data_IF_765373089262
#
_entry.id   IF_765373089262
#
_cell.length_a   1.000
_cell.length_b   1.000
_cell.length_c   1.000
_cell.angle_alpha   90.00
_cell.angle_beta   90.00
_cell.angle_gamma   90.00
#
_symmetry.space_group_name_H-M   'P 1'
#
loop_
_entity.id
_entity.type
_entity.pdbx_description
1 polymer ?
#
# COMPACT_ATOMS: atom_id res chain seq x y z
N UNK A 1 -4.02 7.98 -9.72
CA UNK A 1 -3.09 7.36 -10.41
C UNK A 1 -3.09 6.08 -11.77
N UNK A 2 -3.69 4.74 -11.31
CA UNK A 2 -4.67 4.38 -12.53
C UNK A 2 -3.01 3.76 -13.90
N UNK A 3 -2.46 3.71 -13.11
CA UNK A 3 -1.30 3.16 -13.55
C UNK A 3 -1.12 1.38 -14.12
N UNK A 4 -2.23 0.52 -13.42
CA UNK A 4 -2.23 -0.72 -12.92
C UNK A 4 -1.14 -1.34 -11.91
N UNK A 5 -1.29 -0.57 -11.16
CA UNK A 5 -0.75 -1.16 -9.83
C UNK A 5 -1.47 -2.45 -8.80
N UNK A 6 -2.46 -2.19 -8.37
CA UNK A 6 -3.52 -3.41 -8.23
C UNK A 6 -3.08 -4.60 -9.53
N UNK A 7 -3.45 -4.48 -10.26
CA UNK A 7 -3.43 -5.67 -11.69
C UNK A 7 -2.37 -6.10 -11.69
N UNK A 8 -1.11 -5.33 -11.50
CA UNK A 8 0.45 -6.00 -11.33
C UNK A 8 0.83 -6.64 -9.97
N UNK A 9 0.16 -6.36 -8.75
CA UNK A 9 0.42 -7.02 -7.46
C UNK A 9 -0.55 -7.96 -7.90
N UNK A 10 -1.87 -8.53 -7.85
CA UNK A 10 -2.41 -9.65 -8.38
C UNK A 10 -1.92 -10.28 -9.06
N UNK A 11 -1.43 -10.11 -10.69
CA UNK A 11 -0.44 -10.92 -11.20
C UNK A 11 0.53 -11.46 -11.14
N UNK A 12 1.01 -10.87 -10.31
CA UNK A 12 2.49 -11.51 -9.08
C UNK A 12 2.60 -12.17 -8.33
N UNK A 13 1.19 -11.49 -7.66
CA UNK A 13 0.39 -12.84 -6.28
C UNK A 13 0.00 -13.95 -7.14
N UNK A 14 -1.05 -14.13 -7.96
CA UNK A 14 -1.47 -15.40 -9.21
C UNK A 14 -0.04 -16.31 -9.44
N UNK A 15 1.14 -15.72 -10.21
CA UNK A 15 2.14 -16.62 -10.32
C UNK A 15 3.17 -16.54 -9.35
N UNK A 16 3.12 -16.69 -8.71
CA UNK A 16 3.70 -17.01 -7.28
C UNK A 16 3.01 -17.90 -6.44
N UNK A 17 1.42 -17.65 -6.58
CA UNK A 17 0.79 -18.89 -5.89
C UNK A 17 0.62 -20.07 -7.22
N UNK A 18 0.86 -20.02 -8.48
CA UNK A 18 0.66 -20.90 -9.55
C UNK A 18 2.25 -21.75 -8.95
N UNK A 19 2.98 -21.51 -8.45
CA UNK A 19 4.36 -21.95 -8.15
C UNK A 19 4.21 -22.77 -6.91
N UNK A 20 3.77 -23.04 -6.30
CA UNK A 20 3.27 -22.96 -4.76
C UNK A 20 3.44 -22.60 -3.64
N UNK A 21 3.73 -21.45 -3.99
CA UNK A 21 4.25 -20.09 -2.23
C UNK A 21 3.02 -19.56 -1.86
N UNK A 22 2.83 -19.79 -0.71
CA UNK A 22 1.74 -18.84 0.06
C UNK A 22 2.31 -17.71 -0.11
N UNK A 23 0.86 -16.97 -0.60
CA UNK A 23 0.80 -15.12 -0.80
C UNK A 23 0.11 -14.89 -0.27
N UNK A 24 0.57 -13.36 0.25
CA UNK A 24 -0.46 -12.52 0.71
C UNK A 24 -0.75 -10.90 0.03
N UNK A 25 -1.80 -10.39 -0.36
CA UNK A 25 -1.35 -9.12 -0.54
C UNK A 25 -2.25 -8.16 0.60
N UNK A 26 -1.63 -7.00 0.36
CA UNK A 26 -2.09 -5.75 1.17
C UNK A 26 -1.87 -4.87 0.65
N UNK A 27 -3.00 -3.81 1.04
CA UNK A 27 -3.39 -2.61 0.29
C UNK A 27 -3.22 -1.60 1.46
N UNK A 28 -2.36 -0.26 0.98
CA UNK A 28 -2.20 0.24 1.86
C UNK A 28 -2.47 2.16 1.00
N UNK A 29 -3.67 2.97 1.71
CA UNK A 29 -4.50 3.83 0.66
C UNK A 29 -3.80 5.12 1.85
N UNK A 30 -3.41 6.07 0.92
CA UNK A 30 -2.72 7.04 1.13
C UNK A 30 -4.16 8.58 1.90
N UNK A 31 -5.02 7.99 1.86
CA UNK A 31 -6.60 9.27 1.88
C UNK A 31 -6.61 8.89 3.43
N UNK A 32 -7.39 10.32 4.09
CA UNK A 32 -7.57 10.52 5.51
C UNK A 32 -8.81 9.78 6.11
N UNK A 33 -9.36 9.44 4.81
CA UNK A 33 -10.91 8.49 5.00
C UNK A 33 -10.13 7.34 5.71
N UNK A 34 -11.40 7.01 6.97
CA UNK A 34 -11.07 5.97 8.10
C UNK A 34 -11.70 4.44 7.20
N UNK A 35 -12.44 4.55 6.16
CA UNK A 35 -12.28 3.37 5.62
C UNK A 35 -12.98 4.00 4.34
N UNK A 36 -13.63 3.45 3.23
CA UNK A 36 -13.78 3.68 1.99
C UNK A 36 -15.27 3.62 1.63
N UNK A 37 -16.73 3.31 2.87
CA UNK A 37 -17.57 3.70 3.03
C UNK A 37 -18.03 4.85 2.81
N UNK A 38 -17.69 5.77 2.86
CA UNK A 38 -18.86 6.82 2.56
C UNK A 38 -18.33 7.34 1.30
N UNK A 39 -17.60 7.34 0.35
CA UNK A 39 -16.41 7.83 -0.54
C UNK A 39 -17.56 7.57 -1.60
N UNK A 40 -17.57 8.64 -2.21
CA UNK A 40 -18.48 8.79 -3.96
C UNK A 40 -17.58 7.45 -4.62
N UNK A 41 -18.27 6.95 -5.11
CA UNK A 41 -17.95 5.70 -5.99
C UNK A 41 -17.50 6.24 -7.50
N UNK A 42 -18.35 7.21 -8.09
CA UNK A 42 -17.27 8.08 -8.91
C UNK A 42 -16.23 8.38 -9.04
N UNK A 43 -15.59 8.92 -8.15
CA UNK A 43 -14.22 9.13 -7.88
C UNK A 43 -13.53 8.25 -7.56
N UNK A 44 -13.43 7.09 -6.23
CA UNK A 44 -13.08 6.10 -5.56
C UNK A 44 -13.02 4.60 -6.73
N UNK A 45 -14.38 4.47 -7.26
CA UNK A 45 -14.86 2.80 -7.48
C UNK A 45 -15.62 2.67 -6.34
N UNK A 46 -16.04 1.07 -6.58
CA UNK A 46 -17.12 0.89 -5.49
C UNK A 46 -16.47 0.13 -4.26
N UNK A 47 -16.72 0.24 -3.31
CA UNK A 47 -16.36 0.09 -2.43
C UNK A 47 -16.67 -1.80 -2.44
N UNK A 48 -15.18 -2.46 -1.77
CA UNK A 48 -15.69 -4.08 -1.46
C UNK A 48 -15.21 -4.14 -0.53
N UNK A 49 -16.75 -5.17 0.20
CA UNK A 49 -16.61 -5.70 1.46
C UNK A 49 -16.26 -6.76 1.54
N UNK A 50 -15.49 -7.34 2.51
CA UNK A 50 -14.31 -8.78 2.78
C UNK A 50 -15.59 -9.75 3.69
N UNK A 51 -15.24 -10.55 3.56
CA UNK A 51 -15.99 -11.92 4.44
C UNK A 51 -15.81 -11.51 6.05
N UNK A 52 -14.91 -10.93 6.43
CA UNK A 52 -15.19 -10.58 7.90
C UNK A 52 -15.60 -8.80 8.34
N UNK A 53 -16.28 -8.42 7.21
CA UNK A 53 -17.14 -7.51 7.34
C UNK A 53 -16.47 -6.05 7.09
N UNK A 54 -15.34 -6.08 6.38
CA UNK A 54 -14.89 -4.46 6.35
C UNK A 54 -14.79 -4.12 5.13
N UNK A 55 -15.26 -2.58 5.20
CA UNK A 55 -15.10 -1.90 3.79
C UNK A 55 -13.94 -1.77 3.57
N UNK A 56 -13.69 -1.60 1.96
CA UNK A 56 -12.17 -1.75 2.01
C UNK A 56 -11.88 -1.24 0.53
N UNK A 57 -11.03 -1.20 -0.40
CA UNK A 57 -10.80 -0.22 -1.70
C UNK A 57 -11.28 -1.75 -2.90
N UNK A 58 -11.37 -1.60 -3.62
CA UNK A 58 -12.06 -2.47 -4.84
C UNK A 58 -10.71 -3.21 -4.95
N UNK A 59 -9.92 -2.70 -4.98
CA UNK A 59 -8.66 -3.48 -5.47
C UNK A 59 -8.20 -4.78 -4.93
N UNK A 60 -9.17 -4.82 -3.52
CA UNK A 60 -8.55 -5.99 -2.57
C UNK A 60 -9.89 -7.65 -3.38
N UNK A 61 -11.08 -7.19 -4.02
CA UNK A 61 -11.82 -7.63 -4.68
C UNK A 61 -11.19 -8.03 -5.77
N UNK A 62 -9.83 -7.20 -6.77
CA UNK A 62 -9.42 -7.86 -7.97
C UNK A 62 -7.77 -8.83 -7.12
N UNK A 63 -7.67 -8.56 -6.24
CA UNK A 63 -6.58 -9.70 -5.57
C UNK A 63 -7.41 -10.94 -5.25
N UNK A 64 -8.40 -10.89 -5.02
CA UNK A 64 -9.46 -12.35 -4.58
C UNK A 64 -9.41 -13.19 -6.15
N UNK A 65 -10.58 -12.31 -6.95
CA UNK A 65 -10.43 -13.01 -8.27
C UNK A 65 -9.22 -13.56 -8.80
N UNK A 66 -8.23 -12.91 -8.90
CA UNK A 66 -6.75 -13.35 -8.95
C UNK A 66 -6.32 -14.22 -8.28
N UNK A 67 -6.39 -14.42 -6.89
CA UNK A 67 -5.44 -15.37 -6.64
C UNK A 67 -6.65 -16.42 -5.66
N UNK A 68 -7.77 -16.26 -6.03
CA UNK A 68 -8.47 -17.09 -4.89
C UNK A 68 -8.59 -17.28 -3.90
N UNK A 69 -7.99 -16.10 -2.76
CA UNK A 69 -7.39 -15.98 -1.58
C UNK A 69 -8.50 -14.88 -1.10
N UNK A 70 -9.18 -15.35 0.31
CA UNK A 70 -10.24 -14.54 0.50
C UNK A 70 -9.20 -13.45 1.31
N UNK A 71 -9.56 -11.54 1.01
CA UNK A 71 -8.80 -10.67 1.83
C UNK A 71 -9.67 -10.34 3.08
N UNK A 72 -9.12 -9.86 4.21
CA UNK A 72 -9.66 -10.18 5.30
C UNK A 72 -9.25 -8.50 5.93
N UNK A 73 -9.91 -7.92 6.81
CA UNK A 73 -9.86 -6.17 7.48
C UNK A 73 -8.67 -5.85 7.20
N UNK A 74 -7.63 -7.14 7.71
CA UNK A 74 -6.34 -6.83 7.94
C UNK A 74 -5.35 -6.81 6.63
N UNK A 75 -6.07 -6.74 5.30
CA UNK A 75 -5.25 -6.79 4.51
C UNK A 75 -5.79 -5.29 3.57
N UNK A 76 -6.08 -4.40 4.58
CA UNK A 76 -6.32 -2.74 3.71
C UNK A 76 -6.09 -1.97 5.16
N UNK A 77 -5.20 -0.74 5.01
CA UNK A 77 -5.90 0.13 5.49
C UNK A 77 -5.41 1.22 5.30
N UNK A 78 -5.64 2.37 5.81
CA UNK A 78 -5.53 3.65 4.84
C UNK A 78 -5.03 4.92 6.44
N UNK A 79 -4.85 5.86 5.69
CA UNK A 79 -4.32 7.19 6.54
C UNK A 79 -4.97 7.50 7.85
N UNK A 80 -5.94 7.73 7.37
CA UNK A 80 -7.20 7.73 8.13
C UNK A 80 -7.76 6.87 9.68
N UNK A 81 -7.44 5.83 9.07
CA UNK A 81 -6.96 4.35 10.49
C UNK A 81 -6.04 4.72 10.68
N UNK A 82 -4.73 4.87 10.70
CA UNK A 82 -3.21 5.14 11.17
C UNK A 82 -3.49 5.70 11.76
N UNK A 83 -3.67 6.68 11.50
CA UNK A 83 -4.04 8.09 12.15
C UNK A 83 -4.74 7.89 13.72
N UNK A 84 -6.28 7.44 13.42
CA UNK A 84 -7.18 7.37 14.51
C UNK A 84 -6.88 6.49 15.60
N UNK A 85 -5.81 5.09 14.74
CA UNK A 85 -5.35 4.34 15.85
C UNK A 85 -4.43 5.20 16.74
N UNK A 86 -3.40 5.94 16.32
CA UNK A 86 -1.99 6.53 16.92
C UNK A 86 -2.64 7.69 18.14
N UNK A 87 -3.35 8.15 17.60
CA UNK A 87 -4.19 9.40 18.38
C UNK A 87 -5.12 8.93 19.55
N UNK A 88 -5.95 7.83 19.24
CA UNK A 88 -6.57 7.01 20.33
C UNK A 88 -5.43 6.64 21.79
N UNK A 89 -4.36 6.04 21.04
CA UNK A 89 -3.57 5.63 21.77
C UNK A 89 -2.83 6.81 22.45
N UNK A 90 -2.98 7.38 22.00
CA UNK A 90 -1.97 9.15 22.69
C UNK A 90 -3.97 9.50 23.70
N UNK A 91 -4.50 9.28 23.65
CA UNK A 91 -5.37 9.93 24.34
C UNK A 91 -5.48 8.92 25.60
N UNK A 92 -5.30 7.95 25.85
CA UNK A 92 -5.20 6.67 26.76
C UNK A 92 -3.80 6.88 27.46
N UNK A 93 -3.10 7.94 26.94
CA UNK A 93 -1.57 7.43 27.84
C UNK A 93 -1.11 6.35 27.21
N UNK A 94 -1.29 5.81 26.15
CA UNK A 94 0.06 4.70 25.98
C UNK A 94 1.60 5.35 25.18
N UNK A 95 1.79 6.75 25.38
CA UNK A 95 2.84 6.95 24.99
C UNK A 95 3.37 7.56 26.24
N UNK A 96 2.93 7.25 27.19
CA UNK A 96 4.05 7.83 28.47
C UNK A 96 4.10 9.44 28.53
N UNK A 97 3.51 10.27 28.16
CA UNK A 97 3.68 11.67 27.75
C UNK A 97 4.99 12.06 26.74
N UNK A 98 5.14 10.98 25.83
CA UNK A 98 6.00 11.36 24.82
C UNK A 98 5.58 12.19 23.82
N UNK A 99 6.27 13.26 23.14
CA UNK A 99 5.65 13.69 21.64
C UNK A 99 5.56 12.81 21.00
N UNK A 100 3.75 12.47 20.27
CA UNK A 100 3.63 11.81 19.42
C UNK A 100 4.06 12.44 17.78
N UNK A 101 4.48 11.76 17.10
CA UNK A 101 4.96 12.25 15.53
C UNK A 101 4.59 11.74 14.59
N UNK A 102 4.60 12.02 13.38
CA UNK A 102 4.73 10.69 11.71
C UNK A 102 5.99 9.99 12.23
N UNK A 103 7.00 10.61 12.72
CA UNK A 103 8.21 9.36 12.84
C UNK A 103 9.14 9.94 14.25
N UNK A 104 8.78 8.57 14.52
CA UNK A 104 8.17 7.12 14.49
C UNK A 104 6.89 6.89 14.27
N UNK A 105 6.21 7.49 14.91
CA UNK A 105 5.10 6.96 15.88
C UNK A 105 3.80 6.32 14.66
N UNK A 106 3.34 7.05 13.50
CA UNK A 106 2.48 6.77 12.66
C UNK A 106 3.85 5.80 11.47
N UNK A 107 5.03 5.77 11.28
CA UNK A 107 5.53 4.73 10.63
C UNK A 107 5.71 3.32 11.18
N UNK A 108 5.81 3.08 12.76
CA UNK A 108 5.76 2.40 13.59
C UNK A 108 4.48 1.35 12.98
N UNK A 109 3.17 2.12 13.18
CA UNK A 109 1.92 1.94 13.00
C UNK A 109 1.84 1.14 11.73
N UNK A 110 2.28 1.53 10.57
CA UNK A 110 2.46 1.14 9.14
C UNK A 110 3.19 -0.27 9.54
N UNK A 111 4.22 -0.23 10.01
CA UNK A 111 5.42 -1.73 9.89
C UNK A 111 4.53 -2.51 10.78
N UNK A 112 3.68 -2.21 11.92
CA UNK A 112 2.81 -2.95 12.31
C UNK A 112 1.54 -3.91 11.43
N UNK A 113 1.11 -3.12 10.53
CA UNK A 113 0.08 -3.41 9.85
C UNK A 113 0.75 -3.92 8.84
N UNK A 114 1.51 -4.19 7.91
CA UNK A 114 2.73 -4.99 7.07
C UNK A 114 2.79 -6.18 8.29
N UNK A 115 3.13 -6.31 9.32
CA UNK A 115 3.38 -7.54 9.88
C UNK A 115 2.54 -8.37 10.60
N UNK A 116 1.23 -7.81 10.48
CA UNK A 116 -0.18 -8.24 11.32
C UNK A 116 -0.27 -9.73 10.64
N UNK A 117 -1.34 -10.27 11.95
CA UNK A 117 -1.64 -11.65 11.32
C UNK A 117 -0.76 -12.49 10.24
N UNK A 118 0.67 -12.34 9.38
CA UNK A 118 1.65 -13.09 8.83
C UNK A 118 2.04 -14.11 9.44
N UNK A 119 1.74 -15.57 9.41
CA UNK A 119 1.94 -16.64 10.12
C UNK A 119 2.89 -17.31 9.24
N UNK A 120 2.38 -17.86 8.02
CA UNK A 120 3.26 -19.04 7.21
C UNK A 120 3.54 -18.74 5.42
N UNK A 121 3.34 -17.31 5.27
CA UNK A 121 3.06 -16.68 4.01
C UNK A 121 4.52 -16.96 3.97
N UNK A 122 5.06 -17.01 2.55
CA UNK A 122 6.24 -16.97 1.70
C UNK A 122 6.49 -15.48 1.06
N UNK A 123 5.15 -14.89 0.89
CA UNK A 123 5.66 -13.22 0.31
C UNK A 123 4.46 -13.27 0.59
N UNK A 124 4.68 -11.56 1.02
CA UNK A 124 3.56 -10.98 1.18
C UNK A 124 3.44 -9.18 0.35
N UNK A 125 2.75 -9.04 0.02
CA UNK A 125 2.88 -8.18 -1.43
C UNK A 125 1.89 -6.90 -1.02
N UNK A 126 2.47 -5.87 -0.66
CA UNK A 126 2.11 -4.42 -0.13
C UNK A 126 2.21 -3.36 -1.58
N UNK A 127 0.71 -3.31 -2.18
CA UNK A 127 0.50 -2.15 -2.90
C UNK A 127 0.24 -0.88 -1.92
N UNK A 128 0.70 0.21 -2.51
CA UNK A 128 0.56 1.62 -1.70
C UNK A 128 -0.24 2.30 -3.18
N UNK A 129 -1.43 3.04 -2.54
CA UNK A 129 -2.05 3.70 -3.21
C UNK A 129 -1.10 5.21 -3.58
N UNK A 130 -1.69 5.84 -4.41
CA UNK A 130 -0.98 7.27 -4.66
C UNK A 130 -0.12 7.10 -5.63
N UNK A 131 0.86 8.08 -5.65
CA UNK A 131 1.58 8.35 -6.55
C UNK A 131 3.08 8.68 -5.60
N UNK A 132 4.35 8.31 -6.09
CA UNK A 132 5.26 8.90 -5.43
C UNK A 132 6.13 10.32 -5.72
N UNK A 133 5.89 10.94 -4.76
CA UNK A 133 6.12 12.28 -4.36
C UNK A 133 5.22 12.91 -4.05
N UNK A 134 3.90 12.25 -4.57
CA UNK A 134 2.43 13.05 -3.56
C UNK A 134 2.15 13.08 -2.29
N UNK A 135 2.35 13.92 -1.13
CA UNK A 135 2.44 14.33 0.24
C UNK A 135 2.04 13.47 1.09
N UNK A 136 0.78 12.51 0.51
CA UNK A 136 0.00 11.59 1.37
C UNK A 136 0.88 10.37 1.46
N UNK A 137 1.16 9.88 0.52
CA UNK A 137 1.54 8.70 0.23
C UNK A 137 3.05 8.74 1.39
N UNK A 138 3.83 9.86 1.26
CA UNK A 138 5.48 9.74 2.31
C UNK A 138 5.35 9.25 3.52
N UNK A 139 4.59 9.21 4.36
CA UNK A 139 4.50 8.29 5.47
C UNK A 139 4.27 6.52 5.06
N UNK A 140 3.60 6.74 4.45
CA UNK A 140 4.33 5.32 3.82
C UNK A 140 4.95 4.70 3.26
N UNK A 141 6.15 5.51 2.38
CA UNK A 141 7.09 5.36 1.15
C UNK A 141 7.96 5.59 2.74
N UNK A 142 7.96 6.09 3.65
CA UNK A 142 9.18 6.28 5.08
C UNK A 142 8.88 5.02 5.29
N UNK A 143 8.20 4.47 5.86
CA UNK A 143 7.80 3.46 6.73
C UNK A 143 8.28 1.71 6.08
N UNK A 144 8.14 1.76 4.72
CA UNK A 144 8.23 0.77 4.02
C UNK A 144 10.01 0.98 3.48
N UNK A 145 10.90 2.20 3.69
CA UNK A 145 12.33 2.23 3.27
C UNK A 145 12.98 1.66 4.91
N UNK A 146 12.06 1.82 6.13
CA UNK A 146 12.71 1.51 7.46
C UNK A 146 12.41 0.34 7.86
N UNK A 147 11.23 -0.32 7.10
CA UNK A 147 10.94 -1.84 7.19
C UNK A 147 11.86 -2.49 6.52
N UNK A 148 12.36 -2.28 5.29
CA UNK A 148 13.64 -2.88 4.49
C UNK A 148 15.01 -2.91 5.18
N UNK A 149 14.96 -1.44 5.90
CA UNK A 149 16.58 -1.75 6.59
C UNK A 149 16.38 -2.39 7.68
N UNK A 150 15.51 -2.45 8.06
CA UNK A 150 14.98 -3.39 9.40
C UNK A 150 14.82 -4.90 9.25
N UNK A 151 14.29 -5.38 8.54
CA UNK A 151 14.30 -6.66 8.08
C UNK A 151 15.06 -6.92 7.28
N UNK A 152 15.64 -6.17 6.79
CA UNK A 152 17.07 -6.89 5.66
C UNK A 152 16.47 -6.50 4.31
N UNK A 153 17.40 -5.96 3.18
CA UNK A 153 17.44 -5.83 2.24
C UNK A 153 17.47 -6.57 1.60
N UNK A 154 17.71 -8.24 1.79
CA UNK A 154 17.96 -9.50 0.91
C UNK A 154 16.52 -10.18 1.24
N UNK A 155 15.47 -9.70 1.84
CA UNK A 155 14.04 -10.22 2.15
C UNK A 155 13.49 -8.86 1.67
N UNK A 156 13.61 -7.99 1.18
CA UNK A 156 12.78 -6.77 0.26
C UNK A 156 12.72 -6.37 -0.73
N UNK A 157 11.69 -6.66 -1.75
CA UNK A 157 11.71 -5.95 -2.79
C UNK A 157 11.08 -5.08 -3.20
N UNK A 158 11.37 -3.74 -3.85
CA UNK A 158 10.53 -2.66 -4.48
C UNK A 158 10.27 -2.67 -6.09
N UNK A 159 8.87 -2.33 -6.23
CA UNK A 159 8.49 -2.58 -7.51
C UNK A 159 8.11 -1.04 -7.83
N UNK A 160 8.53 -0.20 -8.65
CA UNK A 160 7.99 0.71 -8.85
C UNK A 160 7.41 0.75 -10.73
N UNK A 161 6.12 1.28 -10.52
CA UNK A 161 5.39 1.56 -11.43
C UNK A 161 5.56 2.62 -12.28
N UNK A 162 5.68 3.01 -13.34
CA UNK A 162 5.89 4.45 -13.85
C UNK A 162 5.32 4.44 -15.59
N UNK A 163 4.83 5.48 -15.79
CA UNK A 163 4.21 5.69 -17.44
C UNK A 163 5.06 6.09 -18.13
N UNK A 164 5.38 5.06 -19.26
CA UNK A 164 6.55 5.37 -20.35
C UNK A 164 5.12 5.86 -21.81
N UNK A 165 4.44 6.98 -22.16
CA UNK A 165 3.30 6.87 -23.26
C UNK A 165 4.72 7.20 -24.24
N UNK A 166 3.54 6.61 -25.19
CA UNK A 166 3.54 6.71 -27.07
C UNK A 166 2.84 8.10 -27.66
N UNK A 167 3.31 8.14 -28.28
CA UNK A 167 2.49 9.72 -28.64
C UNK A 167 2.87 9.56 -29.98
N UNK A 168 1.75 8.94 -30.84
CA UNK A 168 1.28 8.89 -32.42
C UNK A 168 1.88 9.90 -33.21
N UNK A 169 1.43 11.27 -32.57
CA UNK A 169 1.67 12.13 -33.42
C UNK A 169 3.36 12.65 -33.93
N UNK A 170 4.01 12.10 -33.02
CA UNK A 170 5.55 12.04 -33.03
C UNK A 170 6.41 11.14 -33.72
N UNK A 171 5.15 9.84 -33.22
CA UNK A 171 5.80 8.60 -33.33
C UNK A 171 7.30 8.47 -32.59
N UNK A 172 7.25 8.79 -31.06
CA UNK A 172 7.71 8.65 -29.75
C UNK A 172 7.69 8.35 -28.83
N UNK A 173 8.08 7.59 -28.06
CA UNK A 173 8.27 7.30 -26.95
C UNK A 173 8.86 8.36 -25.48
N UNK A 174 7.84 8.48 -24.78
CA UNK A 174 8.52 9.93 -23.65
C UNK A 174 8.69 9.28 -22.19
N UNK A 175 10.24 9.52 -22.11
CA UNK A 175 11.00 8.62 -20.70
C UNK A 175 10.18 9.83 -19.72
N UNK A 176 10.70 10.90 -20.16
CA UNK A 176 10.19 12.13 -18.73
C UNK A 176 9.45 11.82 -17.25
N UNK A 177 8.44 11.60 -17.61
CA UNK A 177 7.76 11.33 -16.56
C UNK A 177 8.10 9.78 -15.40
N UNK A 178 8.51 8.94 -16.40
CA UNK A 178 9.43 8.04 -15.62
C UNK A 178 10.67 8.65 -15.08
N UNK A 179 11.52 9.13 -15.82
CA UNK A 179 12.61 9.55 -15.12
C UNK A 179 12.73 10.62 -13.84
N UNK A 180 11.56 11.38 -13.96
CA UNK A 180 10.97 12.25 -12.88
C UNK A 180 10.34 11.48 -11.37
N UNK A 181 9.62 10.31 -11.77
CA UNK A 181 9.00 9.44 -10.57
C UNK A 181 10.29 8.68 -10.48
N UNK A 182 11.26 8.38 -11.07
CA UNK A 182 12.64 7.51 -10.11
C UNK A 182 13.84 8.62 -9.58
N UNK A 183 13.27 9.47 -9.79
CA UNK A 183 14.53 10.65 -9.13
C UNK A 183 13.70 11.04 -7.97
N UNK A 184 12.40 11.07 -8.05
CA UNK A 184 11.73 11.19 -6.61
C UNK A 184 11.91 10.34 -5.51
N UNK A 185 10.90 9.04 -5.94
CA UNK A 185 11.66 8.05 -5.35
C UNK A 185 12.86 7.47 -4.45
N UNK A 186 14.01 7.82 -5.88
CA UNK A 186 15.91 7.96 -5.36
C UNK A 186 15.80 8.53 -3.79
N UNK A 187 15.18 9.76 -3.90
CA UNK A 187 15.27 11.47 -3.27
C UNK A 187 15.25 11.02 -1.64
N UNK A 188 14.32 9.53 -1.36
CA UNK A 188 13.89 9.63 -0.02
C UNK A 188 14.65 8.49 0.36
N UNK A 189 15.69 7.37 -0.32
CA UNK A 189 16.81 7.05 0.50
C UNK A 189 16.22 5.33 -0.16
#
# INVERSE_FOLDING_TARGET
>A
SSLGKGLSSASLAYLLKSQGYKVRLRKMDPYLNVDPGTMSPFQHGEVFVTDDGAETDLDLGHYERFTNISSKQSDNITTGRIYSDVIKKERKGGYLGKTVQVIPHITNRIKEFIKKDITNEDFVICEIGGTVGDIESLPFVEAIRQFSNEYGKSKTLFIHLTLVPFLKSSDEIKTKPTQHSVKELRSIG
#
